data_IF_220711889645
#
_entry.id   IF_220711889645
#
_cell.length_a   1.000
_cell.length_b   1.000
_cell.length_c   1.000
_cell.angle_alpha   90.00
_cell.angle_beta   90.00
_cell.angle_gamma   90.00
#
_symmetry.space_group_name_H-M   'P 1'
#
loop_
_entity.id
_entity.type
_entity.pdbx_description
1 polymer ?
#
# COMPACT_ATOMS: atom_id res chain seq x y z
N UNK A 1 -2.34 -36.95 -29.00
CA UNK A 1 -2.41 -36.38 -27.64
C UNK A 1 -1.59 -35.34 -27.18
N UNK A 2 -1.25 -34.40 -27.74
CA UNK A 2 -0.08 -33.12 -27.13
C UNK A 2 -0.21 -33.43 -25.62
N UNK A 3 0.51 -33.73 -25.13
CA UNK A 3 1.19 -33.35 -23.58
C UNK A 3 1.62 -31.61 -23.47
N UNK A 4 0.00 -31.15 -23.49
CA UNK A 4 0.18 -29.49 -22.87
C UNK A 4 1.46 -29.33 -21.80
N UNK A 5 2.66 -28.76 -22.28
CA UNK A 5 3.88 -28.45 -21.36
C UNK A 5 2.76 -27.20 -20.58
N UNK A 6 2.79 -27.48 -19.09
CA UNK A 6 2.36 -26.67 -17.82
C UNK A 6 3.57 -26.70 -18.25
N UNK A 7 4.58 -25.14 -18.25
CA UNK A 7 5.78 -24.69 -17.92
C UNK A 7 5.19 -24.38 -16.54
N UNK A 8 6.73 -24.80 -15.63
CA UNK A 8 6.23 -24.76 -14.38
C UNK A 8 6.16 -23.50 -13.59
N UNK A 9 5.45 -22.90 -12.73
CA UNK A 9 5.01 -21.65 -12.36
C UNK A 9 5.80 -21.34 -11.82
N UNK A 10 6.90 -20.20 -12.15
CA UNK A 10 8.01 -19.78 -11.70
C UNK A 10 8.01 -19.10 -10.55
N UNK A 11 8.77 -19.29 -9.51
CA UNK A 11 8.59 -18.06 -7.93
C UNK A 11 8.60 -16.86 -8.52
N UNK A 12 7.78 -16.07 -7.97
CA UNK A 12 7.98 -14.30 -7.84
C UNK A 12 7.92 -14.24 -6.96
N UNK A 13 8.70 -12.63 -7.31
CA UNK A 13 9.50 -11.78 -6.11
C UNK A 13 8.84 -10.56 -5.85
N UNK A 14 8.57 -9.96 -5.33
CA UNK A 14 7.67 -8.71 -4.48
C UNK A 14 8.83 -8.04 -3.63
N UNK A 15 8.33 -7.05 -3.54
CA UNK A 15 9.34 -5.79 -2.60
C UNK A 15 8.22 -5.16 -2.05
N UNK A 16 8.69 -4.72 -1.00
CA UNK A 16 7.56 -3.74 -0.12
C UNK A 16 8.79 -2.30 0.35
N UNK A 17 8.07 -1.51 0.42
CA UNK A 17 9.17 0.10 0.69
C UNK A 17 8.21 0.51 1.65
N UNK A 18 8.50 0.52 2.97
CA UNK A 18 8.32 1.95 3.86
C UNK A 18 9.03 3.16 3.34
N UNK A 19 8.63 3.93 2.76
CA UNK A 19 9.29 5.52 2.74
C UNK A 19 9.53 6.24 3.75
N UNK A 20 10.46 6.39 4.33
CA UNK A 20 10.55 7.53 5.47
C UNK A 20 11.13 8.68 4.66
N UNK A 21 11.30 10.02 5.63
CA UNK A 21 12.23 11.23 4.85
C UNK A 21 13.22 10.91 4.56
N UNK A 22 14.04 11.72 3.33
CA UNK A 22 14.96 11.70 3.08
C UNK A 22 16.67 11.31 3.68
N UNK A 23 16.59 12.50 4.99
CA UNK A 23 17.55 12.28 6.22
C UNK A 23 17.13 11.44 6.91
N UNK A 24 16.19 10.62 7.69
CA UNK A 24 15.89 9.61 8.69
C UNK A 24 16.06 8.41 8.07
N UNK A 25 17.12 7.97 8.76
CA UNK A 25 17.61 6.29 8.19
C UNK A 25 16.28 5.61 9.10
N UNK A 26 14.95 5.84 8.13
CA UNK A 26 14.17 4.81 8.46
C UNK A 26 13.37 4.11 7.57
N UNK A 27 13.88 4.44 6.21
CA UNK A 27 13.21 3.21 5.12
C UNK A 27 13.98 2.14 5.51
N UNK A 28 12.88 1.49 5.03
CA UNK A 28 12.98 -0.21 5.10
C UNK A 28 12.10 -0.97 3.96
N UNK A 29 12.98 -1.95 3.24
CA UNK A 29 12.46 -3.00 2.62
C UNK A 29 12.18 -4.21 2.91
N UNK A 30 11.20 -4.74 2.37
CA UNK A 30 10.70 -6.21 2.80
C UNK A 30 11.12 -7.19 0.98
N UNK A 31 11.28 -7.87 1.12
CA UNK A 31 11.45 -9.16 -0.11
C UNK A 31 10.62 -10.20 0.24
N UNK A 32 9.77 -10.51 -0.58
CA UNK A 32 8.98 -11.85 -0.47
C UNK A 32 9.22 -12.11 -2.07
N UNK A 33 8.74 -13.70 -2.01
CA UNK A 33 8.96 -14.82 -2.80
C UNK A 33 7.45 -15.52 -2.76
N UNK A 34 6.98 -15.52 -3.76
CA UNK A 34 5.62 -16.28 -3.76
C UNK A 34 6.03 -17.68 -4.91
N UNK A 35 5.64 -18.52 -4.48
CA UNK A 35 5.47 -20.05 -4.94
C UNK A 35 4.17 -20.14 -5.47
N UNK A 36 3.76 -20.10 -6.76
CA UNK A 36 2.31 -20.35 -7.30
C UNK A 36 1.95 -21.86 -7.33
N UNK A 37 2.98 -23.02 -7.20
CA UNK A 37 2.27 -24.24 -7.20
C UNK A 37 1.62 -24.62 -5.56
N UNK A 38 2.76 -24.06 -5.03
CA UNK A 38 2.47 -24.72 -3.42
C UNK A 38 1.83 -23.42 -2.44
N UNK A 39 1.26 -22.41 -3.38
CA UNK A 39 0.46 -21.58 -2.76
C UNK A 39 1.49 -20.74 -1.65
N UNK A 40 2.62 -20.66 -1.34
CA UNK A 40 3.39 -20.27 -0.37
C UNK A 40 3.83 -18.66 -0.61
N UNK A 41 4.05 -17.86 0.84
CA UNK A 41 4.91 -16.99 0.36
C UNK A 41 6.34 -16.85 2.01
N UNK A 42 7.12 -16.51 1.17
CA UNK A 42 8.45 -16.62 2.12
C UNK A 42 8.96 -15.11 1.99
N UNK A 43 9.24 -14.75 3.30
CA UNK A 43 10.09 -13.81 3.26
C UNK A 43 11.31 -14.11 3.17
N UNK A 44 12.08 -13.49 2.61
CA UNK A 44 13.45 -13.98 1.91
C UNK A 44 14.16 -12.95 2.33
N UNK A 45 14.28 -11.36 2.88
CA UNK A 45 14.95 -10.51 3.45
C UNK A 45 13.98 -9.12 4.19
N UNK A 46 14.89 -8.46 4.66
CA UNK A 46 14.04 -7.24 5.38
C UNK A 46 15.43 -6.88 5.45
N UNK A 47 15.51 -5.27 4.75
CA UNK A 47 16.57 -4.29 4.79
C UNK A 47 15.81 -3.42 5.74
N UNK A 48 16.42 -2.87 7.18
CA UNK A 48 15.88 -1.52 8.12
C UNK A 48 16.94 -0.85 7.95
N UNK A 49 16.20 0.60 8.19
CA UNK A 49 17.12 2.11 8.44
C UNK A 49 18.00 1.96 7.18
N UNK A 50 17.78 1.52 5.93
CA UNK A 50 18.35 2.10 4.91
C UNK A 50 18.99 3.29 4.71
N UNK A 51 20.36 3.33 4.72
CA UNK A 51 20.54 5.12 4.87
C UNK A 51 22.28 4.63 4.05
N UNK A 52 22.75 6.08 3.63
CA UNK A 52 23.80 6.07 2.88
C UNK A 52 25.03 5.93 3.66
N UNK A 53 26.03 5.46 2.80
CA UNK A 53 27.72 5.40 3.74
C UNK A 53 28.22 6.31 2.76
N UNK A 54 29.89 6.72 3.60
CA UNK A 54 30.60 7.80 2.50
C UNK A 54 29.77 8.78 1.77
N UNK A 55 30.29 8.98 0.62
CA UNK A 55 30.00 9.49 -1.06
C UNK A 55 28.32 9.31 -1.09
N UNK A 56 27.71 8.48 -0.87
CA UNK A 56 26.29 7.75 -1.89
C UNK A 56 25.23 8.43 -0.47
N UNK A 57 24.02 8.85 -1.14
CA UNK A 57 22.70 9.32 -0.68
C UNK A 57 21.73 8.43 -0.22
N UNK A 58 21.43 8.31 0.75
CA UNK A 58 20.29 7.50 1.23
C UNK A 58 19.54 6.67 0.50
N UNK A 59 19.09 7.91 -0.99
CA UNK A 59 18.02 7.08 -1.94
C UNK A 59 19.15 6.46 -2.96
N UNK A 60 20.40 6.87 -3.45
CA UNK A 60 21.07 6.14 -4.14
C UNK A 60 21.44 4.93 -3.03
N UNK A 61 21.41 4.43 -1.96
CA UNK A 61 21.98 3.19 -0.72
C UNK A 61 20.54 2.91 -1.42
N UNK A 62 19.36 3.07 -1.22
CA UNK A 62 17.74 2.61 -1.74
C UNK A 62 17.84 1.89 -3.03
N UNK A 63 18.21 2.54 -3.79
CA UNK A 63 18.14 2.32 -5.34
C UNK A 63 18.97 0.89 -5.72
N UNK A 64 20.26 0.92 -5.37
CA UNK A 64 21.10 -0.50 -4.87
C UNK A 64 20.77 -1.01 -4.32
N UNK A 65 19.98 -1.43 -3.28
CA UNK A 65 19.49 -2.28 -2.31
C UNK A 65 18.00 -2.71 -3.22
N UNK A 66 17.53 -1.74 -4.01
CA UNK A 66 16.36 -2.45 -4.79
C UNK A 66 17.00 -3.20 -5.71
N UNK A 67 18.07 -2.73 -6.37
CA UNK A 67 18.51 -3.83 -7.91
C UNK A 67 19.45 -4.16 -7.30
N UNK A 68 20.15 -4.90 -6.42
CA UNK A 68 20.42 -6.11 -6.02
C UNK A 68 19.10 -7.00 -5.40
N UNK A 69 17.99 -6.97 -5.12
CA UNK A 69 17.13 -7.66 -4.89
C UNK A 69 16.56 -8.23 -5.85
N UNK A 70 16.59 -7.05 -7.09
CA UNK A 70 15.84 -7.44 -8.17
C UNK A 70 16.69 -8.08 -9.51
N UNK A 71 18.07 -8.54 -9.22
CA UNK A 71 19.13 -8.54 -10.05
C UNK A 71 18.94 -10.09 -10.53
N UNK A 72 18.55 -10.84 -9.56
CA UNK A 72 18.64 -12.17 -9.32
C UNK A 72 17.25 -12.69 -11.33
N UNK A 73 15.97 -11.93 -10.91
CA UNK A 73 15.24 -11.44 -11.81
C UNK A 73 15.25 -11.64 -13.19
N UNK A 74 16.28 -10.25 -12.98
CA UNK A 74 16.76 -9.67 -14.55
C UNK A 74 17.59 -10.54 -15.53
N UNK A 75 17.96 -11.52 -14.66
CA UNK A 75 18.65 -12.38 -15.59
C UNK A 75 17.85 -13.40 -16.28
N UNK A 76 16.96 -13.87 -16.11
CA UNK A 76 16.14 -15.19 -16.26
C UNK A 76 15.39 -14.62 -17.38
N UNK A 77 15.60 -15.19 -18.68
CA UNK A 77 15.20 -15.01 -19.96
C UNK A 77 13.30 -15.23 -20.12
N UNK A 78 12.49 -15.34 -18.66
CA UNK A 78 11.41 -15.20 -18.60
C UNK A 78 10.75 -13.63 -17.60
N UNK A 79 10.65 -12.40 -18.62
CA UNK A 79 10.53 -11.55 -17.85
C UNK A 79 9.15 -11.59 -16.73
N UNK A 80 9.18 -12.28 -15.60
CA UNK A 80 8.54 -11.74 -14.82
C UNK A 80 8.60 -11.12 -14.05
N UNK A 81 7.88 -9.90 -13.92
CA UNK A 81 8.40 -8.35 -13.12
C UNK A 81 7.71 -8.50 -12.17
N UNK A 82 9.09 -8.04 -11.32
CA UNK A 82 9.10 -8.35 -9.54
C UNK A 82 8.03 -6.85 -9.82
N UNK A 83 7.26 -7.05 -8.72
CA UNK A 83 6.76 -5.83 -8.51
C UNK A 83 6.61 -5.40 -6.87
N UNK A 84 6.72 -3.63 -7.12
CA UNK A 84 6.63 -2.92 -5.64
C UNK A 84 5.38 -2.49 -5.30
N UNK A 85 5.30 -3.05 -3.77
CA UNK A 85 4.27 -2.28 -2.90
C UNK A 85 5.22 -1.05 -2.33
N UNK A 86 4.24 0.10 -2.37
CA UNK A 86 5.10 1.32 -1.78
C UNK A 86 3.56 1.87 -0.81
N UNK A 87 4.95 2.32 0.40
CA UNK A 87 3.66 2.77 1.49
C UNK A 87 2.76 4.43 0.82
N UNK A 88 3.21 4.81 0.08
CA UNK A 88 3.49 6.67 -0.28
C UNK A 88 2.66 6.95 -1.67
N UNK A 89 1.87 8.01 -2.22
CA UNK A 89 1.28 8.57 -3.03
C UNK A 89 2.13 8.17 -4.22
N UNK A 90 1.85 7.16 -5.30
CA UNK A 90 2.35 7.62 -6.68
C UNK A 90 2.33 8.46 -7.69
N UNK A 91 0.85 9.15 -6.62
CA UNK A 91 0.46 9.90 -8.17
C UNK A 91 -0.02 11.39 -7.29
N UNK A 92 -0.07 12.17 -8.00
CA UNK A 92 -0.36 13.89 -7.34
C UNK A 92 -1.79 14.14 -7.66
N UNK A 93 -2.45 14.79 -6.76
CA UNK A 93 -3.63 15.53 -6.09
C UNK A 93 -4.38 15.85 -7.73
N UNK A 94 -5.11 16.10 -8.21
CA UNK A 94 -5.86 16.55 -9.28
C UNK A 94 -5.54 18.01 -9.47
N UNK A 95 -5.56 18.93 -8.75
CA UNK A 95 -4.73 20.22 -8.90
C UNK A 95 -3.71 21.07 -9.59
N UNK A 96 -3.04 19.40 -8.65
CA UNK A 96 -1.67 20.09 -9.10
C UNK A 96 -1.10 19.08 -10.37
N UNK A 97 -1.52 18.37 -11.38
CA UNK A 97 -1.54 18.06 -12.58
C UNK A 97 -2.36 19.00 -13.41
N UNK A 98 -3.26 19.84 -12.93
CA UNK A 98 -4.23 20.20 -13.65
C UNK A 98 -3.53 22.00 -14.89
N UNK A 99 -3.75 21.74 -15.91
CA UNK A 99 -2.91 22.35 -17.27
C UNK A 99 -3.52 23.54 -17.30
N UNK A 100 -4.15 24.02 -16.57
CA UNK A 100 -5.55 25.47 -16.97
C UNK A 100 -4.89 26.66 -16.20
N UNK A 101 -4.38 27.21 -17.25
CA UNK A 101 -4.25 28.44 -16.81
C UNK A 101 -5.05 29.67 -15.80
N UNK A 102 -6.33 29.83 -15.89
CA UNK A 102 -7.50 30.32 -14.75
C UNK A 102 -8.28 29.05 -14.23
N UNK A 103 -7.59 28.91 -13.09
CA UNK A 103 -8.10 28.14 -12.17
C UNK A 103 -9.65 28.38 -11.79
N UNK A 104 -10.61 28.20 -11.69
CA UNK A 104 -11.95 28.30 -10.79
C UNK A 104 -11.57 27.86 -9.05
N UNK A 105 -12.02 28.50 -8.22
CA UNK A 105 -12.90 28.07 -7.09
C UNK A 105 -12.87 26.40 -7.05
N UNK A 106 -12.60 26.19 -5.94
CA UNK A 106 -12.70 24.50 -6.12
C UNK A 106 -14.18 23.66 -6.40
N UNK A 107 -15.55 24.85 -5.68
CA UNK A 107 -16.50 24.89 -6.31
C UNK A 107 -17.32 24.85 -7.53
N UNK A 108 -16.79 25.84 -8.53
CA UNK A 108 -16.54 25.59 -9.50
C UNK A 108 -15.82 25.14 -10.68
N UNK A 109 -14.84 24.11 -10.23
CA UNK A 109 -13.52 23.09 -10.78
C UNK A 109 -14.63 22.19 -11.75
N UNK A 110 -14.26 22.15 -13.35
CA UNK A 110 -15.18 21.20 -13.87
C UNK A 110 -14.08 20.08 -14.26
N UNK A 111 -12.94 19.82 -13.55
CA UNK A 111 -12.02 18.80 -13.45
C UNK A 111 -12.52 16.94 -12.89
N UNK A 112 -12.49 16.51 -13.95
CA UNK A 112 -13.56 15.18 -13.82
C UNK A 112 -12.87 14.33 -11.99
N UNK A 113 -11.80 14.52 -11.56
CA UNK A 113 -11.65 13.72 -10.45
C UNK A 113 -12.08 14.90 -8.99
N UNK A 114 -11.79 15.85 -9.33
CA UNK A 114 -12.02 16.77 -8.53
C UNK A 114 -13.35 17.25 -8.37
N UNK A 115 -14.92 16.99 -9.53
CA UNK A 115 -16.06 16.85 -9.64
C UNK A 115 -16.09 15.94 -8.81
N UNK A 116 -15.86 14.95 -9.35
CA UNK A 116 -15.87 13.58 -8.43
C UNK A 116 -16.09 13.18 -6.77
N UNK A 117 -14.67 13.91 -6.72
CA UNK A 117 -14.65 13.88 -5.06
C UNK A 117 -15.36 14.67 -4.39
N UNK A 118 -15.81 16.08 -4.67
CA UNK A 118 -17.08 17.11 -4.14
C UNK A 118 -18.35 16.12 -3.96
N UNK A 119 -18.25 15.30 -5.29
CA UNK A 119 -19.91 14.84 -5.32
C UNK A 119 -19.41 13.30 -4.80
N UNK A 120 -18.56 12.95 -4.12
CA UNK A 120 -18.77 11.49 -3.32
C UNK A 120 -18.65 12.38 -2.20
N UNK A 121 -18.02 13.39 -1.53
CA UNK A 121 -18.10 13.90 -0.26
C UNK A 121 -19.99 14.85 0.22
N UNK A 122 -20.30 15.37 -1.06
CA UNK A 122 -21.89 15.46 -0.87
C UNK A 122 -22.65 14.76 -0.51
N UNK A 123 -22.84 13.48 -1.35
CA UNK A 123 -23.51 12.01 -0.75
C UNK A 123 -23.25 11.53 0.33
N UNK A 124 -21.92 11.44 1.15
CA UNK A 124 -21.84 10.91 2.09
C UNK A 124 -22.21 12.30 3.54
N UNK A 125 -22.39 13.36 3.10
CA UNK A 125 -23.42 14.67 3.73
C UNK A 125 -24.30 14.14 3.66
N UNK A 126 -25.34 13.98 2.50
CA UNK A 126 -26.40 12.91 2.93
C UNK A 126 -27.12 12.63 3.19
N UNK A 127 -26.10 11.42 3.54
CA UNK A 127 -26.52 10.08 4.24
C UNK A 127 -26.31 10.19 5.73
N UNK A 128 -27.88 9.90 6.26
CA UNK A 128 -27.90 10.52 7.69
C UNK A 128 -27.26 8.75 8.44
N UNK A 129 -27.33 7.75 7.93
CA UNK A 129 -26.58 6.75 8.96
C UNK A 129 -24.76 6.49 8.53
N UNK A 130 -24.01 7.71 8.25
CA UNK A 130 -22.57 7.78 8.40
C UNK A 130 -22.31 8.30 9.53
N UNK A 131 -21.68 7.32 10.62
CA UNK A 131 -20.82 8.23 11.28
C UNK A 131 -19.75 8.74 10.97
N UNK A 132 -19.74 9.49 10.76
CA UNK A 132 -18.41 10.81 10.08
C UNK A 132 -18.94 11.87 9.49
N UNK A 133 -17.86 12.69 10.00
CA UNK A 133 -17.40 14.51 9.88
C UNK A 133 -17.34 14.34 8.36
N UNK A 134 -18.52 15.52 7.37
CA UNK A 134 -17.89 15.53 6.00
C UNK A 134 -16.79 17.07 6.45
N UNK A 135 -15.65 16.81 5.63
CA UNK A 135 -14.81 17.41 5.79
C UNK A 135 -14.84 18.46 4.56
N UNK A 136 -14.16 19.95 4.22
CA UNK A 136 -14.26 20.13 2.84
C UNK A 136 -13.13 19.68 2.27
N UNK A 137 -13.74 19.34 0.73
CA UNK A 137 -12.66 19.00 -0.14
C UNK A 137 -11.66 19.75 -0.75
N UNK A 138 -10.38 19.33 -0.33
CA UNK A 138 -8.65 20.15 -0.78
C UNK A 138 -8.64 19.71 -1.92
N UNK A 139 -8.64 19.30 -3.31
CA UNK A 139 -8.33 18.59 -4.27
C UNK A 139 -6.88 18.71 -4.71
N UNK A 140 -6.17 20.00 -3.97
CA UNK A 140 -4.74 20.23 -4.37
C UNK A 140 -3.50 19.23 -3.20
N UNK A 141 -4.41 19.04 -1.81
CA UNK A 141 -3.75 17.52 -1.05
C UNK A 141 -4.20 16.54 -0.94
N UNK A 142 -5.50 16.74 -1.44
CA UNK A 142 -6.33 15.15 -1.27
C UNK A 142 -6.54 14.47 -2.69
N UNK A 143 -6.28 13.32 -3.29
CA UNK A 143 -7.05 12.66 -4.69
C UNK A 143 -8.22 11.82 -4.44
N UNK A 144 -8.55 11.31 -5.15
CA UNK A 144 -10.28 10.39 -4.87
C UNK A 144 -9.70 9.56 -4.41
N UNK A 145 -8.90 8.62 -3.79
CA UNK A 145 -8.66 7.68 -3.36
C UNK A 145 -8.98 7.88 -1.87
N UNK A 146 -8.38 9.26 -1.37
CA UNK A 146 -8.61 9.57 0.29
C UNK A 146 -10.11 10.10 0.34
N UNK A 147 -10.27 10.52 -0.31
CA UNK A 147 -11.78 10.49 -0.43
C UNK A 147 -12.60 9.21 0.34
N UNK A 148 -12.61 8.58 -1.13
CA UNK A 148 -13.57 7.24 -1.26
C UNK A 148 -13.12 6.49 0.18
N UNK A 149 -11.75 6.67 0.97
CA UNK A 149 -11.38 5.36 1.92
C UNK A 149 -12.12 6.14 3.07
N UNK A 150 -12.13 7.53 3.14
CA UNK A 150 -12.57 8.09 4.37
C UNK A 150 -14.00 7.91 4.59
N UNK A 151 -14.72 8.07 3.12
CA UNK A 151 -16.42 8.35 3.19
C UNK A 151 -16.82 6.69 2.92
N UNK A 152 -16.13 6.10 2.39
CA UNK A 152 -17.09 4.16 1.78
C UNK A 152 -16.01 3.37 2.57
N UNK A 153 -14.55 3.38 2.67
CA UNK A 153 -14.10 2.40 2.99
C UNK A 153 -13.98 2.34 4.96
N UNK A 154 -13.31 3.87 5.51
CA UNK A 154 -13.58 3.44 7.14
C UNK A 154 -15.15 3.60 7.69
N UNK A 155 -15.75 3.67 7.00
CA UNK A 155 -17.23 3.56 7.64
C UNK A 155 -17.51 2.38 7.81
N UNK A 156 -17.20 1.16 7.31
CA UNK A 156 -17.39 -0.30 6.84
C UNK A 156 -16.71 -0.98 7.85
N UNK A 157 -15.43 -0.14 8.15
CA UNK A 157 -14.67 -0.70 9.64
C UNK A 157 -15.18 -0.28 11.18
N UNK A 158 -15.28 -1.36 12.15
CA UNK A 158 -15.49 -0.87 13.42
C UNK A 158 -15.10 -0.14 14.03
N UNK A 159 -14.92 1.19 14.74
CA UNK A 159 -14.98 2.36 15.14
C UNK A 159 -13.54 2.25 15.71
N UNK A 160 -13.14 0.72 16.52
CA UNK A 160 -11.55 1.11 17.59
C UNK A 160 -10.51 0.43 15.60
N UNK A 161 -10.88 0.24 14.38
CA UNK A 161 -10.07 0.01 13.72
C UNK A 161 -10.04 1.10 12.81
N UNK A 162 -10.68 2.38 12.69
CA UNK A 162 -10.39 3.30 11.98
C UNK A 162 -9.71 4.59 12.30
N UNK A 163 -8.88 4.77 11.77
CA UNK A 163 -7.98 5.65 11.88
C UNK A 163 -7.88 7.39 10.82
N UNK A 164 -7.02 7.99 11.30
CA UNK A 164 -6.84 9.49 10.81
C UNK A 164 -6.10 9.08 9.01
N UNK A 165 -6.86 9.83 8.03
CA UNK A 165 -6.10 9.50 6.71
C UNK A 165 -4.98 10.55 6.56
N UNK A 166 -4.13 10.02 6.10
CA UNK A 166 -2.59 11.54 5.40
C UNK A 166 -3.28 11.64 4.03
N UNK A 167 -3.36 12.91 3.97
CA UNK A 167 -3.55 13.41 2.61
C UNK A 167 -2.56 12.87 1.86
N UNK A 168 -2.30 13.26 0.49
CA UNK A 168 -1.46 13.01 -0.51
C UNK A 168 -0.24 13.90 -0.57
N UNK A 169 -0.50 15.36 -0.15
CA UNK A 169 0.40 16.39 0.10
C UNK A 169 -0.16 16.92 1.62
N UNK A 170 -0.20 16.43 2.35
CA UNK A 170 -0.91 17.00 3.60
C UNK A 170 0.55 16.78 4.56
N UNK A 171 0.82 17.36 5.41
CA UNK A 171 2.39 17.86 6.01
C UNK A 171 3.18 16.79 6.50
N UNK A 172 2.97 15.40 6.53
CA UNK A 172 3.42 14.90 6.60
C UNK A 172 4.18 13.99 5.75
N UNK A 173 3.22 13.93 4.50
CA UNK A 173 3.29 13.30 3.32
C UNK A 173 3.75 13.49 2.26
N UNK A 174 3.66 15.05 2.38
CA UNK A 174 3.82 16.32 0.87
C UNK A 174 5.52 15.67 0.41
N UNK A 175 6.21 15.52 1.53
CA UNK A 175 8.04 15.52 1.38
C UNK A 175 8.18 14.18 0.40
N UNK A 176 7.14 12.79 1.09
CA UNK A 176 7.40 11.51 0.92
C UNK A 176 6.90 11.58 -0.62
N UNK A 177 5.73 12.06 -0.99
CA UNK A 177 5.39 12.00 -2.28
C UNK A 177 6.54 12.80 -2.97
N UNK A 178 6.56 13.71 -2.82
CA UNK A 178 8.10 14.25 -3.52
C UNK A 178 9.25 13.35 -4.03
N UNK A 179 9.00 12.54 -2.72
CA UNK A 179 10.50 11.58 -3.00
C UNK A 179 10.13 10.82 -3.92
N UNK A 180 8.89 10.26 -3.57
CA UNK A 180 8.38 8.72 -4.23
C UNK A 180 7.93 8.95 -5.82
N UNK A 181 7.69 10.48 -6.43
CA UNK A 181 8.43 11.04 -7.54
C UNK A 181 9.36 11.19 -8.01
N UNK A 182 10.36 11.14 -7.68
CA UNK A 182 11.53 11.67 -7.71
C UNK A 182 12.76 9.85 -7.77
N UNK A 183 12.24 8.99 -6.90
CA UNK A 183 12.47 7.48 -7.04
C UNK A 183 11.85 6.88 -8.56
N UNK A 184 10.53 7.23 -8.40
CA UNK A 184 9.99 6.54 -9.52
C UNK A 184 10.96 6.57 -10.74
N UNK A 185 11.36 7.49 -11.47
CA UNK A 185 12.17 8.21 -12.61
C UNK A 185 13.50 7.59 -12.82
N UNK A 186 13.88 6.65 -10.95
CA UNK A 186 15.05 5.73 -11.52
C UNK A 186 15.12 4.22 -11.54
N UNK A 187 13.33 4.34 -10.84
CA UNK A 187 13.06 2.77 -10.95
C UNK A 187 12.61 2.12 -12.27
N UNK A 188 12.84 2.68 -12.96
CA UNK A 188 12.59 2.10 -14.39
C UNK A 188 11.10 1.71 -15.02
N UNK A 189 11.43 0.56 -15.71
CA UNK A 189 9.52 -0.09 -15.75
C UNK A 189 9.39 -1.14 -14.56
N UNK A 190 9.51 -0.56 -13.52
CA UNK A 190 9.41 -1.76 -11.92
C UNK A 190 7.91 -1.12 -11.98
N UNK A 191 6.98 -2.24 -11.98
CA UNK A 191 5.56 -2.08 -11.28
C UNK A 191 5.21 -2.10 -9.97
N UNK A 192 5.15 -0.45 -10.01
CA UNK A 192 4.70 0.34 -8.76
C UNK A 192 3.28 0.30 -7.88
N UNK A 193 2.69 -0.91 -7.26
CA UNK A 193 1.48 -0.64 -6.49
C UNK A 193 1.78 0.30 -5.64
N UNK A 194 0.77 1.67 -4.94
CA UNK A 194 0.27 2.19 -3.76
C UNK A 194 -0.36 1.59 -2.55
N UNK A 195 0.63 1.18 -1.73
CA UNK A 195 -0.02 0.47 -0.58
C UNK A 195 -0.54 1.58 0.52
N UNK A 196 -1.73 1.28 1.50
CA UNK A 196 -1.61 1.63 2.76
C UNK A 196 -1.76 0.92 4.11
N UNK A 197 -0.55 0.03 4.88
CA UNK A 197 -0.25 -0.35 5.13
C UNK A 197 -1.22 -0.53 6.71
N UNK A 198 -1.34 0.38 7.09
CA UNK A 198 -2.72 0.67 8.02
C UNK A 198 -4.08 0.24 7.52
N UNK A 199 -4.81 0.49 5.96
CA UNK A 199 -5.66 -0.08 5.86
C UNK A 199 -5.88 -1.58 5.36
N UNK A 200 -4.68 -2.03 4.80
CA UNK A 200 -4.53 -3.35 4.75
C UNK A 200 -4.81 -4.27 6.48
N UNK A 201 -3.89 -3.69 7.52
CA UNK A 201 -4.09 -4.42 8.80
C UNK A 201 -4.95 -4.12 9.28
N UNK A 202 -5.93 -3.02 9.31
CA UNK A 202 -7.63 -2.56 9.88
C UNK A 202 -8.44 -3.49 9.15
N UNK A 203 -8.50 -3.74 7.75
CA UNK A 203 -9.17 -4.67 7.30
C UNK A 203 -9.05 -6.40 7.35
N UNK A 204 -7.92 -6.49 7.34
CA UNK A 204 -7.45 -7.90 7.17
C UNK A 204 -7.80 -8.36 9.28
N UNK A 205 -7.80 -7.18 10.18
CA UNK A 205 -7.72 -7.68 11.37
C UNK A 205 -9.44 -7.50 11.61
N UNK A 206 -10.34 -7.07 10.59
CA UNK A 206 -11.49 -7.05 10.53
C UNK A 206 -11.90 -8.74 10.36
N UNK A 207 -11.53 -9.17 8.96
CA UNK A 207 -11.75 -10.25 8.04
C UNK A 207 -11.21 -10.99 9.34
N UNK A 208 -10.46 -11.53 10.29
CA UNK A 208 -10.08 -12.16 10.83
C UNK A 208 -10.42 -12.56 12.06
N UNK A 209 -11.35 -11.50 13.22
CA UNK A 209 -11.76 -11.34 14.14
C UNK A 209 -10.96 -11.35 14.91
N UNK A 210 -10.07 -9.95 14.77
CA UNK A 210 -8.58 -9.78 15.88
C UNK A 210 -9.31 -8.75 16.62
N UNK A 211 -8.56 -9.11 17.64
CA UNK A 211 -8.77 -7.93 18.92
C UNK A 211 -8.37 -6.92 18.91
N UNK A 212 -9.03 -5.42 18.99
CA UNK A 212 -8.87 -4.60 18.95
C UNK A 212 -7.57 -3.55 19.51
N UNK A 213 -7.12 -4.13 20.64
CA UNK A 213 -5.63 -4.18 21.31
C UNK A 213 -4.75 -4.56 20.33
N UNK A 214 -4.91 -4.79 19.33
CA UNK A 214 -3.63 -5.47 18.15
C UNK A 214 -3.40 -3.88 17.51
N UNK A 215 -4.68 -3.06 16.96
CA UNK A 215 -4.76 -2.35 15.92
C UNK A 215 -4.95 -1.01 16.59
N UNK A 216 -5.01 -1.07 17.97
CA UNK A 216 -4.44 0.27 18.54
C UNK A 216 -3.11 0.39 19.18
N UNK A 217 -2.63 -1.12 19.20
CA UNK A 217 -0.93 -0.58 19.95
C UNK A 217 0.06 -1.18 18.90
N UNK A 218 -0.57 -1.80 17.86
CA UNK A 218 1.09 -1.91 16.69
C UNK A 218 1.68 -1.39 16.21
N UNK A 219 1.69 0.37 15.86
CA UNK A 219 1.69 1.25 15.70
C UNK A 219 2.69 2.01 17.01
N UNK A 220 2.74 1.55 18.05
CA UNK A 220 3.03 2.24 19.28
C UNK A 220 4.78 1.53 19.44
N UNK A 221 5.51 2.55 19.61
CA UNK A 221 6.67 2.41 20.28
C UNK A 221 7.54 1.46 20.74
N UNK A 222 6.74 1.34 22.13
CA UNK A 222 7.18 0.36 23.19
C UNK A 222 5.80 -1.13 23.00
N UNK A 223 4.76 -1.01 22.75
CA UNK A 223 3.72 -2.14 23.24
C UNK A 223 3.76 -2.24 21.43
N UNK A 224 4.07 -1.71 20.81
CA UNK A 224 3.42 -2.39 20.02
C UNK A 224 4.45 -4.07 19.04
N UNK A 225 5.28 -4.17 19.34
CA UNK A 225 5.99 -5.14 19.44
C UNK A 225 5.56 -6.85 19.15
N UNK A 226 4.43 -7.01 20.77
CA UNK A 226 3.94 -7.95 20.94
C UNK A 226 2.52 -8.10 19.72
N UNK A 227 1.74 -6.91 19.42
CA UNK A 227 0.99 -6.49 18.88
C UNK A 227 1.25 -6.66 17.53
N UNK A 228 2.49 -6.80 16.48
CA UNK A 228 3.12 -6.76 15.53
C UNK A 228 3.69 -8.44 15.04
N UNK A 229 3.84 -8.98 15.88
CA UNK A 229 4.24 -10.32 16.31
C UNK A 229 2.64 -11.33 16.18
N UNK A 230 1.90 -10.82 17.18
CA UNK A 230 0.63 -11.94 17.02
C UNK A 230 -0.38 -11.74 15.15
N UNK A 231 -0.11 -10.39 14.82
CA UNK A 231 -0.23 -10.33 13.41
C UNK A 231 0.40 -10.88 12.52
N UNK A 232 1.94 -10.76 12.35
CA UNK A 232 2.37 -11.60 11.73
C UNK A 232 2.00 -13.18 11.75
N UNK A 233 1.91 -13.60 13.13
CA UNK A 233 1.93 -14.93 13.14
C UNK A 233 0.30 -15.46 12.45
N UNK A 234 -0.39 -14.78 13.11
CA UNK A 234 -2.08 -14.68 11.73
C UNK A 234 -1.98 -14.77 11.00
N UNK A 235 -1.16 -13.88 9.88
CA UNK A 235 -1.24 -13.82 8.81
C UNK A 235 -0.32 -15.11 7.98
N UNK A 236 0.63 -15.42 8.78
CA UNK A 236 1.73 -16.53 8.56
C UNK A 236 0.43 -17.77 8.20
N UNK A 237 0.21 -18.12 9.65
CA UNK A 237 -0.91 -19.18 10.01
C UNK A 237 -2.25 -19.37 8.77
N UNK A 238 -2.77 -17.84 8.58
CA UNK A 238 -4.14 -17.93 7.87
C UNK A 238 -3.89 -17.83 6.18
N UNK A 239 -2.85 -17.31 5.99
CA UNK A 239 -2.32 -17.15 4.62
C UNK A 239 -1.01 -17.62 3.77
N UNK A 240 -0.94 -18.72 5.33
CA UNK A 240 0.55 -19.60 4.10
C UNK A 240 1.60 -18.81 3.89
N UNK A 241 1.96 -17.54 4.68
CA UNK A 241 3.69 -17.12 4.24
C UNK A 241 3.99 -17.64 5.84
N UNK A 242 5.28 -17.86 5.17
CA UNK A 242 6.55 -18.28 6.00
C UNK A 242 7.47 -17.04 6.47
N UNK A 243 7.96 -16.95 7.62
CA UNK A 243 8.68 -15.89 8.63
C UNK A 243 9.58 -16.92 9.34
N UNK A 244 10.92 -16.83 9.15
CA UNK A 244 12.13 -17.37 10.00
C UNK A 244 11.87 -16.66 11.50
N UNK A 245 12.26 -16.82 12.74
CA UNK A 245 12.16 -16.45 14.42
C UNK A 245 12.74 -15.58 13.96
N UNK A 246 14.16 -15.06 13.66
CA UNK A 246 15.12 -14.02 13.64
C UNK A 246 14.52 -12.88 12.81
N UNK A 247 13.59 -12.72 11.30
CA UNK A 247 12.97 -11.91 10.84
C UNK A 247 11.47 -11.57 11.19
N UNK A 248 10.90 -12.42 12.23
CA UNK A 248 9.67 -12.03 12.84
C UNK A 248 10.20 -11.25 14.05
N UNK A 249 11.42 -11.02 14.47
CA UNK A 249 11.60 -9.90 15.77
C UNK A 249 11.94 -8.80 15.15
N UNK A 250 12.76 -8.61 13.90
CA UNK A 250 12.88 -7.84 13.20
C UNK A 250 11.72 -6.90 12.93
N UNK A 251 10.80 -7.74 12.00
CA UNK A 251 9.46 -6.91 11.74
C UNK A 251 8.74 -6.68 13.53
N UNK A 252 8.60 -7.65 14.67
CA UNK A 252 8.36 -7.28 15.46
C UNK A 252 8.57 -5.78 16.09
N UNK A 253 9.98 -5.55 16.33
CA UNK A 253 11.17 -4.46 16.32
C UNK A 253 10.81 -3.23 15.70
N UNK A 254 10.88 -3.53 14.31
CA UNK A 254 10.86 -2.32 13.65
C UNK A 254 9.43 -2.17 13.06
N UNK A 255 8.90 -0.97 13.29
CA UNK A 255 7.50 -0.48 12.64
C UNK A 255 7.67 -0.23 10.90
N UNK A 256 8.41 0.20 10.85
CA UNK A 256 9.56 0.61 9.02
C UNK A 256 9.49 -0.66 8.79
N UNK A 257 9.66 -1.36 9.19
CA UNK A 257 9.94 -2.98 8.54
C UNK A 257 8.71 -3.62 8.30
N UNK A 258 7.69 -3.76 9.36
CA UNK A 258 6.75 -4.03 9.79
C UNK A 258 5.84 -3.56 8.40
N UNK A 259 5.52 -2.18 8.48
CA UNK A 259 4.79 -1.54 7.20
C UNK A 259 5.71 -1.98 5.83
N UNK A 260 6.96 -2.48 5.67
CA UNK A 260 7.34 -2.25 4.53
C UNK A 260 7.14 -4.07 4.16
N UNK A 261 7.06 -4.98 5.11
CA UNK A 261 6.04 -6.40 4.81
C UNK A 261 5.21 -6.28 4.31
N UNK A 262 4.14 -5.48 5.03
CA UNK A 262 3.27 -5.33 4.12
C UNK A 262 2.64 -5.06 3.22
N UNK A 263 3.37 -3.82 2.90
CA UNK A 263 3.63 -3.45 1.68
C UNK A 263 3.59 -4.70 0.24
N UNK A 264 4.97 -5.16 0.47
CA UNK A 264 5.27 -6.38 -0.02
C UNK A 264 4.28 -7.10 -0.40
N UNK A 265 3.83 -8.00 0.91
CA UNK A 265 2.55 -9.06 1.17
C UNK A 265 1.16 -8.30 0.27
N UNK A 266 0.84 -7.11 0.47
CA UNK A 266 -0.26 -6.61 -0.52
C UNK A 266 0.01 -6.28 -2.06
N UNK A 267 1.08 -6.38 -2.14
CA UNK A 267 1.70 -5.97 -3.84
C UNK A 267 1.56 -7.89 -4.58
N UNK A 268 1.67 -9.07 -3.47
CA UNK A 268 1.51 -10.16 -3.53
C UNK A 268 0.03 -10.36 -3.70
N UNK A 269 -0.33 -10.10 -3.12
CA UNK A 269 -2.28 -9.97 -2.79
C UNK A 269 -3.07 -9.51 -4.59
N UNK A 270 -2.22 -8.33 -4.65
CA UNK A 270 -2.60 -7.17 -5.87
C UNK A 270 -2.54 -8.06 -7.17
N UNK A 271 -1.23 -9.05 -7.33
CA UNK A 271 -0.91 -9.89 -7.85
C UNK A 271 -1.80 -11.11 -8.40
N UNK A 272 -2.30 -11.52 -7.22
CA UNK A 272 -3.27 -12.66 -7.00
C UNK A 272 -4.44 -12.42 -7.04
N UNK A 273 -4.89 -11.05 -7.35
CA UNK A 273 -6.06 -10.26 -7.32
C UNK A 273 -7.25 -10.54 -6.54
N UNK A 274 -6.65 -10.55 -5.24
CA UNK A 274 -6.85 -10.44 -4.13
C UNK A 274 -7.24 -9.24 -2.96
N UNK A 275 -6.88 -8.33 -4.10
CA UNK A 275 -6.64 -7.03 -3.20
C UNK A 275 -8.42 -6.20 -3.75
N UNK A 276 -8.72 -5.48 -3.07
CA UNK A 276 -10.13 -4.92 -3.27
C UNK A 276 -10.09 -3.75 -5.07
N UNK A 277 -10.86 -3.90 -5.42
CA UNK A 277 -10.84 -3.33 -6.85
C UNK A 277 -11.40 -1.56 -6.81
N UNK A 278 -10.93 -0.81 -7.49
CA UNK A 278 -11.89 0.54 -7.75
C UNK A 278 -13.35 0.09 -7.97
N UNK A 279 -14.22 1.10 -7.31
CA UNK A 279 -15.42 0.95 -7.47
C UNK A 279 -15.82 2.16 -9.08
N UNK A 280 -16.75 1.35 -9.11
CA UNK A 280 -17.44 1.59 -10.87
C UNK A 280 -17.55 3.37 -10.34
N UNK A 281 -16.87 3.80 -11.92
CA UNK A 281 -17.22 5.51 -11.91
C UNK A 281 -15.90 5.99 -11.32
N UNK A 282 -15.21 5.31 -10.63
CA UNK A 282 -13.93 6.11 -10.23
C UNK A 282 -12.75 6.62 -11.27
N UNK A 283 -12.23 7.67 -10.51
CA UNK A 283 -11.77 8.54 -12.27
C UNK A 283 -10.86 7.87 -12.46
N UNK A 284 -10.48 7.67 -14.04
CA UNK A 284 -9.95 6.78 -14.30
C UNK A 284 -8.10 7.12 -14.58
N UNK A 285 -7.83 8.29 -14.14
CA UNK A 285 -6.55 8.80 -14.52
C UNK A 285 -6.19 9.01 -12.95
N UNK A 286 -6.50 8.71 -11.82
CA UNK A 286 -6.14 8.26 -10.19
C UNK A 286 -6.00 7.18 -10.35
N UNK A 287 -4.57 7.23 -9.30
CA UNK A 287 -4.47 5.67 -9.03
C UNK A 287 -5.52 5.29 -7.41
N UNK A 288 -5.39 4.09 -7.99
CA UNK A 288 -6.22 3.16 -7.10
C UNK A 288 -5.26 3.03 -5.62
N UNK A 289 -5.06 2.67 -4.73
CA UNK A 289 -4.38 1.84 -3.49
C UNK A 289 -4.57 0.59 -3.62
N UNK A 290 -4.03 -0.07 -3.67
CA UNK A 290 -3.92 -1.73 -2.83
C UNK A 290 -3.95 -2.03 -1.60
N UNK A 291 -5.24 -2.66 -0.83
CA UNK A 291 -5.79 -3.39 0.50
C UNK A 291 -6.23 -4.41 0.11
N UNK A 292 -6.07 -5.28 1.41
CA UNK A 292 -7.22 -6.24 1.77
C UNK A 292 -8.36 -5.82 1.48
N UNK A 293 -9.67 -6.96 1.04
CA UNK A 293 -10.83 -6.50 0.62
C UNK A 293 -11.62 -6.65 2.39
N UNK A 294 -12.18 -5.82 2.59
CA UNK A 294 -13.46 -5.91 4.02
C UNK A 294 -13.97 -7.31 3.86
N UNK A 295 -14.83 -8.15 4.51
CA UNK A 295 -14.76 -9.26 4.57
C UNK A 295 -16.82 -9.54 3.71
N UNK A 296 -17.05 -7.93 3.65
CA UNK A 296 -18.03 -7.81 2.54
C UNK A 296 -18.37 -7.46 0.99
N UNK A 297 -16.83 -7.03 0.51
CA UNK A 297 -16.55 -6.50 -0.86
C UNK A 297 -15.84 -7.55 -1.73
N UNK A 298 -15.24 -8.35 -1.17
CA UNK A 298 -14.78 -9.70 -1.59
C UNK A 298 -15.60 -10.73 -3.12
N UNK A 299 -16.94 -10.29 -2.85
CA UNK A 299 -17.96 -10.65 -3.85
C UNK A 299 -18.33 -10.02 -5.10
N UNK A 300 -17.42 -8.66 -5.57
CA UNK A 300 -17.77 -8.13 -6.86
C UNK A 300 -17.73 -8.97 -8.54
N UNK A 301 -17.35 -10.07 -8.03
CA UNK A 301 -16.66 -10.70 -9.63
C UNK A 301 -17.91 -11.87 -9.56
N UNK A 302 -19.14 -11.34 -10.36
CA UNK A 302 -19.79 -12.47 -10.94
C UNK A 302 -21.37 -13.12 -9.52
N UNK A 303 -22.45 -12.16 -9.62
CA UNK A 303 -22.99 -12.39 -9.53
C UNK A 303 -24.23 -11.98 -10.61
N UNK A 304 -24.01 -12.82 -11.78
CA UNK A 304 -25.03 -13.34 -12.63
C UNK A 304 -26.36 -13.16 -12.26
#
# INVERSE_FOLDING_TARGET
MSESRVLPMQPRRYLGLELAGAKNQKTSLAVLEYYPREQKVFLLDVYDRIAGHNDQSGDEALLETITEATSYERNRTLHQAVKIGVNVPIELPPCITCERRACRTAAGCSEPAAKWMRETARKAAEASNLDVNVLEVTPYTQRPFEIWARYRILPELARDFRFEIDEALGGNRAPLTARMHYLKRHLGDLPIVEVWPKLTISTLAQAFGLPKRLIQNYRKPEEGYAARVELLETIAMKKGVFIYDRDLKKLGTSLAAFDAFICAYTAVLCDRDMTAKAPRGFPKHSSWVAYFPPAGLAGGAGRK
#
